data_IF_370463563447
#
_entry.id   IF_370463563447
#
_cell.length_a   1.000
_cell.length_b   1.000
_cell.length_c   1.000
_cell.angle_alpha   90.00
_cell.angle_beta   90.00
_cell.angle_gamma   90.00
#
_symmetry.space_group_name_H-M   'P 1'
#
loop_
_entity.id
_entity.type
_entity.pdbx_description
1 polymer ?
#
# COMPACT_ATOMS: atom_id res chain seq x y z
N UNK A 1 -7.34 23.37 -7.29
CA UNK A 1 -6.61 23.98 -8.39
C UNK A 1 -6.18 22.69 -9.49
N UNK A 2 -5.83 22.38 -10.58
CA UNK A 2 -5.81 21.31 -11.55
C UNK A 2 -4.83 20.04 -10.75
N UNK A 3 -4.29 20.33 -10.58
CA UNK A 3 -3.37 18.82 -9.46
C UNK A 3 -4.16 18.78 -8.58
N UNK A 4 -4.82 19.10 -7.72
CA UNK A 4 -5.60 19.02 -6.16
C UNK A 4 -6.54 17.86 -6.86
N UNK A 5 -7.20 19.10 -7.86
CA UNK A 5 -8.68 17.92 -9.02
C UNK A 5 -8.28 16.49 -9.28
N UNK A 6 -6.67 16.25 -9.74
CA UNK A 6 -6.56 14.74 -10.54
C UNK A 6 -6.17 14.22 -9.20
N UNK A 7 -5.42 14.80 -8.18
CA UNK A 7 -4.86 13.95 -7.20
C UNK A 7 -6.35 13.10 -6.63
N UNK A 8 -7.29 13.93 -6.14
CA UNK A 8 -8.28 13.48 -4.95
C UNK A 8 -9.25 12.65 -6.44
N UNK A 9 -9.60 12.65 -7.66
CA UNK A 9 -10.33 11.69 -8.77
C UNK A 9 -9.56 10.21 -8.81
N UNK A 10 -7.96 10.56 -8.48
CA UNK A 10 -7.32 9.32 -8.95
C UNK A 10 -7.34 8.40 -7.99
N UNK A 11 -6.81 8.86 -6.39
CA UNK A 11 -7.68 8.26 -5.22
C UNK A 11 -8.80 7.58 -5.22
N UNK A 12 -9.88 8.26 -5.51
CA UNK A 12 -11.08 7.82 -5.37
C UNK A 12 -11.35 6.55 -6.27
N UNK A 13 -10.70 7.12 -7.42
CA UNK A 13 -10.99 6.04 -8.66
C UNK A 13 -9.91 4.23 -8.47
N UNK A 14 -9.26 4.72 -7.48
CA UNK A 14 -8.27 3.29 -7.24
C UNK A 14 -8.06 3.26 -5.39
N UNK A 15 -8.78 3.21 -4.52
CA UNK A 15 -9.36 2.59 -3.40
C UNK A 15 -8.45 0.92 -3.26
N UNK A 16 -7.72 1.65 -1.81
CA UNK A 16 -6.55 0.09 -1.66
C UNK A 16 -7.00 0.05 0.17
N UNK A 17 -6.92 -1.31 -0.05
CA UNK A 17 -7.45 -1.63 1.90
C UNK A 17 -5.47 -1.58 2.14
N UNK A 18 -5.56 -1.84 3.57
CA UNK A 18 -4.17 -2.06 3.85
C UNK A 18 -3.24 -3.25 3.42
N UNK A 19 -3.73 -3.81 3.08
CA UNK A 19 -3.77 -5.22 2.45
C UNK A 19 -3.58 -5.34 0.99
N UNK A 20 -4.28 -4.64 0.64
CA UNK A 20 -3.86 -4.24 -1.09
C UNK A 20 -2.68 -3.67 -1.40
N UNK A 21 -2.00 -2.83 -0.33
CA UNK A 21 -1.00 -1.95 -0.60
C UNK A 21 0.61 -2.67 -0.72
N UNK A 22 0.32 -3.58 0.46
CA UNK A 22 1.48 -4.66 0.92
C UNK A 22 1.49 -6.06 -0.32
N UNK A 23 0.39 -5.90 -0.43
CA UNK A 23 0.24 -7.42 -1.91
C UNK A 23 0.69 -6.70 -3.20
N UNK A 24 0.60 -5.61 -3.81
CA UNK A 24 0.87 -4.84 -4.92
C UNK A 24 2.55 -4.71 -4.79
N UNK A 25 2.79 -4.35 -3.58
CA UNK A 25 4.20 -4.33 -3.42
C UNK A 25 5.21 -5.19 -3.46
N UNK A 26 4.51 -6.42 -2.83
CA UNK A 26 5.16 -7.57 -2.48
C UNK A 26 5.25 -8.48 -3.99
N UNK A 27 4.04 -8.65 -4.58
CA UNK A 27 3.91 -8.87 -5.83
C UNK A 27 5.20 -8.36 -6.47
N UNK A 28 5.43 -7.45 -7.12
CA UNK A 28 6.74 -6.50 -7.41
C UNK A 28 7.73 -7.33 -7.03
N UNK A 29 8.08 -7.32 -5.89
CA UNK A 29 9.30 -7.56 -4.79
C UNK A 29 9.36 -9.61 -5.40
N UNK A 30 8.51 -10.36 -5.67
CA UNK A 30 8.51 -11.37 -5.78
C UNK A 30 8.88 -11.42 -7.75
N UNK A 31 8.68 -10.48 -8.13
CA UNK A 31 9.11 -10.77 -9.75
C UNK A 31 10.45 -10.60 -10.30
N UNK A 32 11.34 -9.76 -8.84
CA UNK A 32 12.41 -9.20 -8.97
C UNK A 32 13.88 -10.79 -8.28
N UNK A 33 14.22 -11.36 -9.15
CA UNK A 33 15.14 -12.03 -9.06
C UNK A 33 16.46 -11.79 -8.25
N UNK A 34 16.60 -10.58 -8.34
CA UNK A 34 17.64 -10.32 -7.62
C UNK A 34 17.54 -10.20 -6.01
N UNK A 35 16.15 -9.72 -5.47
CA UNK A 35 15.67 -9.20 -4.05
C UNK A 35 15.19 -11.28 -3.60
N UNK A 36 16.69 -11.65 -3.11
CA UNK A 36 16.02 -13.07 -2.38
C UNK A 36 15.79 -13.03 -0.90
N UNK A 37 15.26 -11.37 -0.48
CA UNK A 37 14.66 -11.28 1.20
C UNK A 37 13.95 -10.16 0.88
N UNK A 38 12.60 -10.20 1.48
CA UNK A 38 12.24 -8.85 1.56
C UNK A 38 10.97 -8.39 3.09
N UNK A 39 10.65 -7.70 3.53
CA UNK A 39 9.84 -6.86 4.35
C UNK A 39 8.88 -5.83 3.76
N UNK A 40 7.99 -6.12 3.76
CA UNK A 40 6.53 -4.65 2.98
C UNK A 40 5.73 -4.82 4.57
N UNK A 41 5.31 -3.53 4.83
CA UNK A 41 4.77 -2.98 5.83
C UNK A 41 4.03 -2.27 5.35
N UNK A 42 2.83 -1.75 5.49
CA UNK A 42 1.46 -0.90 5.11
C UNK A 42 1.17 -0.46 6.95
N UNK A 43 0.71 0.92 7.16
CA UNK A 43 0.04 1.60 8.38
C UNK A 43 -0.85 2.43 7.74
N UNK A 44 -1.93 2.12 8.13
CA UNK A 44 -2.85 3.02 7.87
C UNK A 44 -3.58 4.54 9.12
N UNK A 45 -3.18 5.62 9.45
CA UNK A 45 -3.48 6.59 10.30
C UNK A 45 -5.36 6.20 9.97
N UNK A 46 -5.92 5.84 10.79
CA UNK A 46 -7.76 5.58 10.29
C UNK A 46 -8.51 6.78 10.70
N UNK A 47 -8.86 7.32 9.23
CA UNK A 47 -9.40 8.99 9.52
C UNK A 47 -10.75 8.99 10.24
N UNK A 48 -11.53 7.99 11.01
CA UNK A 48 -12.83 7.66 11.10
C UNK A 48 -12.88 6.47 12.88
N UNK A 49 -11.27 6.21 12.96
CA UNK A 49 -11.37 5.36 14.15
C UNK A 49 -9.93 6.07 14.70
N UNK A 50 -9.77 6.02 16.25
CA UNK A 50 -8.78 5.92 17.02
C UNK A 50 -7.53 4.93 17.06
N UNK A 51 -7.48 4.42 16.00
CA UNK A 51 -5.97 3.35 15.96
C UNK A 51 -6.14 3.30 14.72
N UNK A 52 -4.64 2.61 14.02
CA UNK A 52 -4.08 2.07 13.32
C UNK A 52 -4.83 1.01 12.55
N UNK A 53 -5.12 0.80 11.20
CA UNK A 53 -4.79 -0.47 10.36
C UNK A 53 -3.46 -0.77 9.92
N UNK A 54 -3.15 -1.92 10.10
CA UNK A 54 -1.90 -2.61 9.68
C UNK A 54 -1.94 -3.68 9.11
N UNK A 55 -0.89 -4.22 7.78
CA UNK A 55 -0.71 -5.24 7.56
C UNK A 55 0.65 -5.06 6.85
N UNK A 56 1.38 -6.72 6.88
CA UNK A 56 2.71 -6.85 6.58
C UNK A 56 2.94 -8.08 5.89
N UNK A 57 3.73 -8.21 4.79
CA UNK A 57 4.45 -9.49 4.25
C UNK A 57 5.92 -9.41 4.18
N UNK A 58 6.35 -10.41 4.92
CA UNK A 58 7.86 -11.04 4.88
C UNK A 58 8.34 -12.34 4.23
N UNK A 59 8.98 -12.12 2.99
CA UNK A 59 9.68 -13.58 2.43
C UNK A 59 10.60 -13.76 2.32
N UNK A 60 11.23 -14.37 2.71
CA UNK A 60 12.87 -15.28 2.69
C UNK A 60 13.22 -16.09 1.32
#
# INVERSE_FOLDING_TARGET
RVDEKRVTEQAFANPKFVEDMVRDVADKLFSDDNITWFSVSAENFESIHNHSAYASITSN
#
